data_IF_231768384050
#
_entry.id   IF_231768384050
#
_cell.length_a   1.000
_cell.length_b   1.000
_cell.length_c   1.000
_cell.angle_alpha   90.00
_cell.angle_beta   90.00
_cell.angle_gamma   90.00
#
_symmetry.space_group_name_H-M   'P 1'
#
loop_
_entity.id
_entity.type
_entity.pdbx_description
1 polymer ?
#
# COMPACT_ATOMS: atom_id res chain seq x y z
N UNK A 1 -10.60 33.54 1.46
CA UNK A 1 -11.00 31.62 1.68
C UNK A 1 -9.68 31.05 0.90
N UNK A 2 -8.71 30.70 2.23
CA UNK A 2 -7.79 29.47 1.98
C UNK A 2 -8.44 28.22 1.89
N UNK A 3 -7.84 27.82 0.28
CA UNK A 3 -7.96 26.68 -0.17
C UNK A 3 -8.15 25.36 1.05
N UNK A 4 -9.17 24.88 1.06
CA UNK A 4 -9.29 23.37 2.40
C UNK A 4 -8.30 23.06 1.62
N UNK A 5 -7.22 22.49 3.29
CA UNK A 5 -5.99 21.54 2.68
C UNK A 5 -6.51 20.29 2.15
N UNK A 6 -5.96 19.68 1.17
CA UNK A 6 -6.69 18.51 0.37
C UNK A 6 -6.32 17.32 1.00
N UNK A 7 -5.37 17.18 2.11
CA UNK A 7 -5.51 16.35 2.92
C UNK A 7 -6.55 16.03 3.61
N UNK A 8 -7.61 17.64 4.05
CA UNK A 8 -8.42 17.48 5.06
C UNK A 8 -9.43 16.73 3.77
N UNK A 9 -9.47 17.34 2.89
CA UNK A 9 -10.75 16.87 2.31
C UNK A 9 -10.61 15.44 1.68
N UNK A 10 -9.60 14.92 1.43
CA UNK A 10 -9.34 13.56 0.82
C UNK A 10 -9.59 12.45 2.39
N UNK A 11 -9.25 12.96 3.50
CA UNK A 11 -9.42 12.21 4.84
C UNK A 11 -11.08 12.29 5.02
N UNK A 12 -11.78 13.47 4.74
CA UNK A 12 -13.35 13.73 4.84
C UNK A 12 -14.14 12.68 3.70
N UNK A 13 -13.49 12.67 2.75
CA UNK A 13 -14.12 11.75 1.70
C UNK A 13 -13.74 9.88 1.82
N UNK A 14 -12.96 10.21 2.74
CA UNK A 14 -12.62 8.23 2.91
C UNK A 14 -13.21 8.40 3.87
N UNK A 15 -13.84 8.98 5.16
CA UNK A 15 -14.24 9.13 6.10
C UNK A 15 -15.87 9.01 5.92
N UNK A 16 -16.21 9.47 5.07
CA UNK A 16 -17.91 9.04 4.22
C UNK A 16 -17.92 8.59 3.06
N UNK A 17 -16.78 7.67 2.90
CA UNK A 17 -16.83 6.34 1.72
C UNK A 17 -17.51 6.79 0.66
N UNK A 18 -17.06 8.16 0.32
CA UNK A 18 -17.03 8.86 -0.69
C UNK A 18 -15.48 8.95 -1.80
N UNK A 19 -16.11 7.12 -2.86
CA UNK A 19 -14.99 6.97 -3.22
C UNK A 19 -14.75 8.29 -4.63
N UNK A 20 -15.83 8.30 -5.12
CA UNK A 20 -15.32 9.23 -6.52
C UNK A 20 -14.71 10.44 -5.86
N UNK A 21 -15.34 11.38 -4.97
CA UNK A 21 -13.98 12.31 -4.72
C UNK A 21 -12.76 12.19 -4.03
N UNK A 22 -12.85 11.04 -3.23
CA UNK A 22 -11.35 10.56 -3.16
C UNK A 22 -10.43 10.55 -3.95
N UNK A 23 -11.17 9.38 -5.03
CA UNK A 23 -10.15 9.31 -5.76
C UNK A 23 -9.47 10.51 -6.82
N UNK A 24 -10.45 11.65 -6.98
CA UNK A 24 -10.54 12.68 -7.60
C UNK A 24 -9.34 13.26 -6.97
N UNK A 25 -9.61 13.89 -5.66
CA UNK A 25 -8.49 14.54 -4.44
C UNK A 25 -7.19 14.32 -4.42
N UNK A 26 -6.59 12.77 -4.56
CA UNK A 26 -5.84 11.81 -4.63
C UNK A 26 -4.92 12.01 -5.62
N UNK A 27 -5.98 12.01 -6.67
CA UNK A 27 -4.92 12.16 -8.28
C UNK A 27 -4.85 13.42 -8.58
N UNK A 28 -5.66 14.80 -8.61
CA UNK A 28 -5.36 15.65 -8.89
C UNK A 28 -4.50 16.77 -7.67
N UNK A 29 -4.17 16.01 -6.76
CA UNK A 29 -2.95 16.40 -5.73
C UNK A 29 -1.71 15.81 -6.44
N UNK A 30 -1.60 15.20 -6.91
CA UNK A 30 -0.63 14.51 -7.71
C UNK A 30 -0.23 15.27 -8.95
N UNK A 31 -1.40 15.05 -9.56
CA UNK A 31 -1.35 15.91 -11.21
C UNK A 31 -1.08 17.46 -10.71
N UNK A 32 -1.31 17.91 -10.34
CA UNK A 32 -0.90 19.39 -9.87
C UNK A 32 0.11 19.39 -9.17
N UNK A 33 1.14 18.27 -8.89
CA UNK A 33 2.42 18.92 -7.76
C UNK A 33 2.45 18.95 -6.65
N UNK A 34 0.41 19.05 -5.96
CA UNK A 34 0.38 19.75 -4.45
C UNK A 34 1.05 18.33 -3.71
N UNK A 35 1.44 17.26 -4.12
CA UNK A 35 2.01 15.89 -3.15
C UNK A 35 2.78 15.15 -3.96
N UNK A 36 3.69 14.72 -3.06
CA UNK A 36 4.18 13.41 -4.33
C UNK A 36 3.68 11.87 -3.43
N UNK A 37 4.10 10.93 -4.29
CA UNK A 37 3.37 9.23 -3.59
C UNK A 37 4.11 9.13 -2.07
N UNK A 38 5.20 9.61 -1.76
CA UNK A 38 5.41 9.44 -0.61
C UNK A 38 4.74 10.12 0.63
N UNK A 39 4.30 11.41 0.41
CA UNK A 39 3.56 12.86 1.40
C UNK A 39 2.01 11.55 1.35
N UNK A 40 1.72 11.54 0.40
CA UNK A 40 -0.03 10.81 -0.15
C UNK A 40 -0.21 9.32 0.41
N UNK A 41 0.91 8.36 0.88
CA UNK A 41 1.14 7.08 1.14
C UNK A 41 1.36 7.80 3.02
N UNK A 42 2.43 8.08 3.52
CA UNK A 42 2.13 7.71 4.56
C UNK A 42 1.79 8.97 4.87
N UNK A 43 1.42 10.23 4.86
CA UNK A 43 0.73 11.04 5.75
C UNK A 43 -0.77 11.06 5.37
N UNK A 44 -1.35 10.40 4.82
CA UNK A 44 -2.74 10.57 4.48
C UNK A 44 -3.56 9.21 4.44
N UNK A 45 -2.83 8.22 3.24
CA UNK A 45 -3.96 7.23 3.03
C UNK A 45 -3.30 5.93 4.71
N UNK A 46 -2.16 5.91 4.91
CA UNK A 46 -1.65 5.13 5.76
C UNK A 46 -2.49 5.48 7.89
N UNK A 47 -2.37 6.78 7.56
CA UNK A 47 -3.01 7.19 8.81
C UNK A 47 -4.16 7.06 9.02
N UNK A 48 -5.00 7.46 7.81
CA UNK A 48 -6.76 7.39 7.49
C UNK A 48 -7.00 5.52 7.97
N UNK A 49 -6.57 5.07 7.14
CA UNK A 49 -6.62 3.71 7.36
C UNK A 49 -6.50 2.76 8.95
N UNK A 50 -5.21 3.77 9.64
CA UNK A 50 -5.18 3.48 10.94
C UNK A 50 -6.05 3.92 12.09
N UNK A 51 -7.08 4.95 11.59
CA UNK A 51 -7.81 5.77 12.39
C UNK A 51 -9.41 5.08 12.22
N UNK A 52 -9.44 4.05 11.50
CA UNK A 52 -10.40 3.10 11.57
C UNK A 52 -10.45 2.21 12.63
N UNK A 53 -10.77 2.01 13.96
CA UNK A 53 -10.84 2.00 15.07
C UNK A 53 -12.38 1.99 15.93
N UNK A 54 -12.67 0.86 16.45
CA UNK A 54 -14.24 0.82 16.62
C UNK A 54 -14.61 0.74 17.83
N UNK A 55 -15.47 0.63 18.90
CA UNK A 55 -16.08 0.78 20.15
C UNK A 55 -16.78 -1.00 19.80
N UNK A 56 -16.21 -1.94 20.94
CA UNK A 56 -17.03 -3.35 20.72
C UNK A 56 -18.55 -3.48 20.35
N UNK A 57 -19.03 -2.35 20.76
CA UNK A 57 -20.53 -2.06 20.69
C UNK A 57 -20.97 -2.32 19.37
N UNK A 58 -20.21 -1.51 18.34
CA UNK A 58 -20.11 -1.00 16.60
C UNK A 58 -19.23 -2.06 15.87
N UNK A 59 -18.69 -3.30 16.52
CA UNK A 59 -17.29 -4.16 15.69
C UNK A 59 -18.40 -4.13 14.47
N UNK A 60 -19.52 -4.71 14.24
CA UNK A 60 -19.97 -5.19 12.85
C UNK A 60 -19.95 -4.26 12.13
N UNK A 61 -20.21 -2.80 12.22
CA UNK A 61 -20.38 -1.46 11.38
C UNK A 61 -18.30 -1.12 11.15
N UNK A 62 -18.16 -1.14 12.31
CA UNK A 62 -16.49 -0.81 12.52
C UNK A 62 -15.73 -1.60 10.65
N UNK A 63 -15.94 -3.13 11.15
CA UNK A 63 -15.41 -4.15 9.72
C UNK A 63 -16.05 -3.56 8.39
N UNK A 64 -17.06 -3.64 7.97
CA UNK A 64 -17.53 -3.15 6.87
C UNK A 64 -17.24 -1.94 6.28
N UNK A 65 -17.14 -0.51 6.89
CA UNK A 65 -16.25 0.20 7.08
C UNK A 65 -14.79 0.46 6.90
N UNK A 66 -14.09 -0.46 7.78
CA UNK A 66 -12.58 -0.89 7.09
C UNK A 66 -12.43 -1.80 6.01
N UNK A 67 -13.29 -2.87 5.55
CA UNK A 67 -13.42 -2.99 4.24
C UNK A 67 -13.46 -1.67 3.16
N UNK A 68 -14.93 -1.03 3.09
CA UNK A 68 -14.90 -0.04 1.80
C UNK A 68 -13.93 0.77 1.69
N UNK A 69 -13.11 1.26 2.94
CA UNK A 69 -12.27 2.39 3.06
C UNK A 69 -11.00 1.69 2.31
N UNK A 70 -10.14 0.59 3.36
CA UNK A 70 -9.47 -0.38 2.54
C UNK A 70 -9.33 -0.21 0.85
N UNK A 71 -10.71 -0.80 0.47
CA UNK A 71 -10.99 -0.96 -0.86
C UNK A 71 -10.83 0.40 -1.88
N UNK A 72 -11.30 1.66 -0.99
CA UNK A 72 -11.23 3.16 -2.15
C UNK A 72 -9.64 3.00 -2.07
N UNK A 73 -8.91 3.39 -1.00
CA UNK A 73 -7.63 3.46 -0.67
C UNK A 73 -6.69 2.21 -1.95
N UNK A 74 -6.91 1.24 -1.61
CA UNK A 74 -6.35 0.61 -2.93
C UNK A 74 -6.91 1.11 -4.30
N UNK A 75 -7.52 1.28 -4.25
CA UNK A 75 -7.91 1.88 -5.18
C UNK A 75 -6.79 3.28 -6.39
N UNK A 76 -7.27 4.02 -5.25
CA UNK A 76 -6.03 4.75 -4.86
C UNK A 76 -4.84 4.69 -5.55
N UNK A 77 -4.29 3.76 -4.76
CA UNK A 77 -2.40 3.39 -4.81
C UNK A 77 -2.28 3.06 -6.34
N UNK A 78 -3.65 1.93 -6.31
CA UNK A 78 -2.90 1.63 -8.15
C UNK A 78 -3.62 2.04 -8.91
N UNK A 79 -4.54 3.36 -9.27
CA UNK A 79 -4.35 4.53 -10.31
C UNK A 79 -3.12 5.37 -9.75
N UNK A 80 -2.26 5.51 -8.88
CA UNK A 80 -1.62 6.59 -8.70
C UNK A 80 -0.05 5.60 -9.04
N UNK A 81 -0.14 4.51 -9.98
CA UNK A 81 0.65 4.21 -10.78
C UNK A 81 1.66 4.98 -11.44
N UNK A 82 1.07 5.82 -12.57
CA UNK A 82 1.54 6.31 -13.50
C UNK A 82 2.64 7.28 -12.99
N UNK A 83 2.25 7.92 -11.41
CA UNK A 83 2.70 8.82 -10.95
C UNK A 83 4.06 8.17 -9.95
N UNK A 84 4.28 6.77 -9.67
CA UNK A 84 4.88 6.23 -9.04
C UNK A 84 6.55 6.30 -10.11
N UNK A 85 5.78 6.13 -11.40
CA UNK A 85 6.47 6.21 -12.72
C UNK A 85 7.51 6.97 -13.20
N UNK A 86 6.58 8.05 -13.11
CA UNK A 86 7.25 9.60 -13.27
C UNK A 86 8.44 10.04 -12.08
N UNK A 87 7.99 10.13 -11.10
CA UNK A 87 8.61 9.82 -9.75
C UNK A 87 10.36 9.20 -10.15
N UNK A 88 10.03 8.27 -10.25
CA UNK A 88 10.98 7.08 -10.51
C UNK A 88 12.15 7.60 -11.46
N UNK A 89 11.57 7.71 -12.73
CA UNK A 89 12.12 9.12 -13.99
C UNK A 89 12.64 10.01 -13.73
N UNK A 90 12.48 11.15 -12.97
CA UNK A 90 12.79 12.40 -12.30
C UNK A 90 13.64 12.15 -11.21
N UNK A 91 13.76 10.94 -10.61
CA UNK A 91 15.32 10.42 -10.18
C UNK A 91 16.45 10.02 -10.55
N UNK A 92 16.31 9.82 -12.14
CA UNK A 92 16.94 8.83 -12.99
C UNK A 92 17.36 8.10 -12.70
N UNK A 93 16.76 6.93 -11.87
CA UNK A 93 17.42 5.81 -11.23
C UNK A 93 17.33 4.41 -12.88
N UNK A 94 18.74 4.29 -12.67
CA UNK A 94 18.47 2.70 -13.54
C UNK A 94 18.14 1.75 -12.55
N UNK A 95 17.97 0.42 -13.59
CA UNK A 95 17.80 -0.44 -13.13
C UNK A 95 18.21 -1.47 -11.65
N UNK A 96 18.14 -1.42 -10.85
CA UNK A 96 18.64 -2.20 -9.58
C UNK A 96 18.14 -3.28 -9.17
N UNK A 97 18.05 -3.47 -7.83
CA UNK A 97 18.34 -4.96 -7.66
C UNK A 97 17.03 -5.74 -7.62
N UNK A 98 16.55 -6.60 -8.14
CA UNK A 98 15.19 -7.43 -7.98
C UNK A 98 14.88 -7.84 -6.62
N UNK A 99 13.22 -7.36 -6.30
CA UNK A 99 13.04 -7.24 -4.48
C UNK A 99 11.62 -8.10 -5.05
N UNK A 100 11.46 -9.47 -4.05
CA UNK A 100 10.28 -10.04 -3.87
C UNK A 100 9.17 -9.55 -3.10
N UNK A 101 8.16 -9.06 -3.17
CA UNK A 101 7.30 -8.34 -2.03
C UNK A 101 6.33 -8.82 -1.65
N UNK A 102 6.17 -9.91 -0.59
CA UNK A 102 4.75 -10.88 -0.23
C UNK A 102 4.50 -10.76 1.27
N UNK A 103 3.17 -10.50 1.75
CA UNK A 103 3.18 -11.69 2.49
C UNK A 103 2.95 -12.89 3.19
N UNK A 104 3.12 -13.52 3.59
CA UNK A 104 3.27 -15.47 4.14
C UNK A 104 1.88 -15.91 4.53
N UNK A 105 2.02 -16.71 4.40
CA UNK A 105 0.39 -18.04 4.18
C UNK A 105 -0.31 -17.53 6.18
N UNK A 106 -1.66 -17.32 5.82
CA UNK A 106 -2.54 -16.59 6.79
C UNK A 106 -2.26 -15.11 7.09
N UNK A 107 -1.56 -14.19 5.94
CA UNK A 107 -1.63 -12.75 6.32
C UNK A 107 -2.18 -11.89 5.06
N UNK A 108 -3.37 -11.62 5.21
CA UNK A 108 -4.54 -11.17 4.04
C UNK A 108 -4.34 -9.94 4.14
N UNK A 109 -3.43 -8.89 4.95
CA UNK A 109 -3.02 -7.67 5.04
C UNK A 109 -1.89 -7.15 4.30
N UNK A 110 -2.46 -6.94 2.67
CA UNK A 110 -1.65 -6.75 1.54
C UNK A 110 -1.33 -4.90 1.25
N UNK A 111 -2.01 -4.32 1.65
CA UNK A 111 -1.86 -2.96 1.29
C UNK A 111 -0.58 -2.26 1.32
N UNK A 112 -0.33 -2.14 2.67
CA UNK A 112 1.39 -1.74 3.76
C UNK A 112 2.10 -2.58 2.55
N UNK A 113 2.29 -3.67 1.97
CA UNK A 113 3.52 -4.39 1.09
C UNK A 113 3.02 -3.85 -0.25
N UNK A 114 2.35 -3.54 -0.86
CA UNK A 114 1.41 -3.15 -1.98
C UNK A 114 2.23 -1.51 -2.35
N UNK A 115 2.14 -0.72 -0.91
CA UNK A 115 2.59 0.38 -1.07
C UNK A 115 4.06 0.31 -1.27
N UNK A 116 4.80 -0.76 -0.28
CA UNK A 116 6.18 -0.66 0.03
C UNK A 116 6.93 -1.22 -1.94
N UNK A 117 6.04 -1.86 -2.78
CA UNK A 117 6.43 -2.00 -4.01
C UNK A 117 6.68 -0.81 -4.74
N UNK A 118 5.55 0.38 -4.70
CA UNK A 118 6.17 1.47 -5.22
C UNK A 118 7.39 2.24 -4.91
N UNK A 119 7.57 2.19 -3.32
CA UNK A 119 8.49 2.71 -3.28
C UNK A 119 9.93 2.32 -3.77
N UNK A 120 10.23 1.11 -3.48
CA UNK A 120 10.88 0.18 -4.05
C UNK A 120 11.22 0.59 -6.01
N UNK A 121 10.09 0.74 -6.43
CA UNK A 121 9.64 1.02 -7.86
C UNK A 121 10.84 2.36 -8.24
N UNK A 122 9.97 3.22 -7.42
CA UNK A 122 10.42 4.88 -6.90
C UNK A 122 12.31 5.07 -6.78
N UNK A 123 12.51 3.83 -6.17
CA UNK A 123 13.95 4.00 -6.19
C UNK A 123 15.00 2.89 -7.11
N UNK A 124 13.99 2.43 -8.30
CA UNK A 124 15.00 2.44 -9.10
C UNK A 124 14.94 0.39 -9.12
N UNK A 125 14.32 0.08 -8.57
CA UNK A 125 14.54 -1.54 -8.20
C UNK A 125 13.34 -1.83 -9.20
N UNK A 126 13.68 -3.25 -9.04
CA UNK A 126 12.24 -4.02 -9.95
C UNK A 126 11.64 -4.76 -8.92
N UNK A 127 10.32 -4.14 -8.49
CA UNK A 127 9.58 -4.69 -7.69
C UNK A 127 8.97 -6.18 -7.88
N UNK A 128 8.68 -7.10 -7.61
CA UNK A 128 7.41 -7.91 -7.76
C UNK A 128 6.97 -8.15 -6.65
N UNK A 129 5.59 -7.98 -6.51
CA UNK A 129 4.37 -8.02 -5.72
C UNK A 129 3.61 -9.49 -5.83
N UNK A 130 4.05 -10.40 -5.37
CA UNK A 130 3.37 -11.50 -5.29
C UNK A 130 2.07 -11.38 -4.49
N UNK A 131 1.50 -10.37 -3.50
CA UNK A 131 0.60 -10.17 -2.57
C UNK A 131 0.07 -11.21 -1.36
N UNK A 132 -1.14 -10.65 -0.82
CA UNK A 132 -1.48 -11.74 0.31
C UNK A 132 -1.59 -13.01 0.43
N UNK A 133 -1.47 -14.13 1.71
CA UNK A 133 -1.64 -15.28 1.93
C UNK A 133 -0.56 -15.99 0.49
N UNK A 134 0.71 -15.72 1.18
CA UNK A 134 1.59 -16.42 -0.02
C UNK A 134 2.30 -17.57 0.49
N UNK A 135 1.78 -19.04 0.40
CA UNK A 135 2.57 -20.09 1.70
C UNK A 135 3.95 -20.56 0.78
N UNK A 136 4.62 -21.13 1.43
CA UNK A 136 6.12 -21.48 1.32
C UNK A 136 6.36 -22.26 -0.21
N UNK A 137 5.59 -22.88 -0.60
CA UNK A 137 5.91 -23.93 -1.93
C UNK A 137 5.93 -23.02 -2.85
N UNK A 138 4.87 -21.51 -2.83
CA UNK A 138 4.12 -20.60 -3.81
C UNK A 138 5.51 -19.73 -4.07
N UNK A 139 6.22 -19.31 -2.55
CA UNK A 139 7.10 -18.11 -2.35
C UNK A 139 8.41 -19.12 -3.31
N UNK A 140 8.78 -20.09 -2.78
CA UNK A 140 10.04 -20.89 -3.69
C UNK A 140 9.93 -20.68 -4.83
N UNK A 141 8.64 -21.66 -5.97
CA UNK A 141 8.51 -21.36 -6.96
C UNK A 141 9.14 -19.97 -7.46
N UNK A 142 8.54 -18.41 -7.14
CA UNK A 142 8.77 -17.15 -7.46
C UNK A 142 10.09 -17.30 -7.52
N UNK A 143 10.63 -17.30 -5.90
CA UNK A 143 12.23 -17.19 -5.95
C UNK A 143 12.81 -18.15 -7.58
N UNK A 144 12.45 -19.30 -7.79
CA UNK A 144 13.20 -20.26 -8.59
C UNK A 144 13.40 -19.19 -10.04
N UNK A 145 11.99 -18.69 -9.87
CA UNK A 145 11.67 -18.26 -11.48
C UNK A 145 12.24 -16.61 -11.79
N UNK A 146 11.83 -16.12 -10.67
CA UNK A 146 12.46 -14.64 -10.62
C UNK A 146 13.66 -14.54 -10.37
N UNK A 147 14.56 -15.04 -9.18
CA UNK A 147 15.89 -15.08 -9.03
C UNK A 147 16.10 -13.49 -8.45
N UNK A 148 15.05 -13.07 -7.33
CA UNK A 148 15.29 -12.02 -6.94
C UNK A 148 16.46 -11.68 -5.90
N UNK A 149 16.75 -10.96 -5.95
CA UNK A 149 18.56 -10.04 -5.02
C UNK A 149 17.72 -10.16 -3.39
N UNK A 150 16.79 -9.89 -3.52
CA UNK A 150 15.65 -9.36 -1.80
C UNK A 150 14.47 -10.13 -1.49
N UNK A 151 14.42 -10.56 -0.28
CA UNK A 151 12.93 -10.97 -0.03
C UNK A 151 12.56 -9.37 0.63
N UNK A 152 11.26 -9.33 0.84
CA UNK A 152 10.25 -8.10 1.48
C UNK A 152 9.51 -8.61 1.77
N UNK A 153 9.13 -9.34 3.44
CA UNK A 153 8.17 -10.06 4.04
C UNK A 153 7.18 -8.77 4.56
N UNK A 154 5.81 -8.87 4.72
CA UNK A 154 5.37 -7.77 5.12
C UNK A 154 4.57 -9.04 5.98
N UNK A 155 3.85 -8.53 7.59
CA UNK A 155 3.04 -8.95 8.57
C UNK A 155 2.51 -7.38 8.93
N UNK A 156 1.23 -7.53 9.39
CA UNK A 156 0.43 -6.86 10.22
C UNK A 156 0.32 -7.65 11.28
N UNK A 157 -0.33 -8.96 11.67
CA UNK A 157 -0.63 -9.51 12.55
C UNK A 157 -0.12 -10.43 13.32
N UNK A 158 0.14 -10.01 14.77
CA UNK A 158 1.04 -10.71 15.82
C UNK A 158 0.86 -12.42 15.81
N UNK A 159 -0.26 -12.75 15.30
CA UNK A 159 -0.19 -14.23 15.07
C UNK A 159 0.41 -15.06 14.15
N UNK A 160 0.75 -13.86 12.76
CA UNK A 160 1.65 -14.06 11.88
C UNK A 160 3.28 -14.53 12.08
N UNK A 161 3.59 -13.55 13.15
CA UNK A 161 4.74 -13.82 13.95
C UNK A 161 5.72 -15.05 13.76
N UNK A 162 5.08 -15.63 14.46
CA UNK A 162 5.81 -17.32 14.28
C UNK A 162 5.73 -17.81 13.11
N UNK A 163 5.06 -17.94 12.05
CA UNK A 163 5.05 -18.32 10.83
C UNK A 163 6.23 -17.66 9.90
N UNK A 164 5.99 -16.18 9.98
CA UNK A 164 7.32 -15.39 9.53
C UNK A 164 8.79 -15.76 10.05
N UNK A 165 8.78 -16.11 11.34
CA UNK A 165 10.00 -16.25 11.57
C UNK A 165 10.66 -17.81 11.39
N UNK A 166 9.65 -18.94 11.19
CA UNK A 166 10.07 -20.02 10.78
C UNK A 166 10.43 -20.00 9.38
N UNK A 167 9.66 -18.76 8.37
CA UNK A 167 10.25 -18.85 7.02
C UNK A 167 11.33 -18.30 6.48
N UNK A 168 12.06 -17.84 7.09
CA UNK A 168 13.21 -17.43 7.11
C UNK A 168 14.58 -17.40 8.14
N UNK A 169 14.08 -18.49 8.90
CA UNK A 169 15.01 -19.35 9.59
C UNK A 169 15.87 -20.42 8.81
#
# INVERSE_FOLDING_TARGET
MSDPNWKDQLIGYLETEDREHAHKAALDALETGKTDIRILYEEVLAPALNRISGEEEKEAETIWREHVMTAIVRGIVESAYPYVIRERNARGASPGSKVLIFCPAGETHELGARMAADFFLIWGHQAIFIGADTPEKTLLDAIERTRPDWLCLSVSNDFNLFGAKRLVS
#
